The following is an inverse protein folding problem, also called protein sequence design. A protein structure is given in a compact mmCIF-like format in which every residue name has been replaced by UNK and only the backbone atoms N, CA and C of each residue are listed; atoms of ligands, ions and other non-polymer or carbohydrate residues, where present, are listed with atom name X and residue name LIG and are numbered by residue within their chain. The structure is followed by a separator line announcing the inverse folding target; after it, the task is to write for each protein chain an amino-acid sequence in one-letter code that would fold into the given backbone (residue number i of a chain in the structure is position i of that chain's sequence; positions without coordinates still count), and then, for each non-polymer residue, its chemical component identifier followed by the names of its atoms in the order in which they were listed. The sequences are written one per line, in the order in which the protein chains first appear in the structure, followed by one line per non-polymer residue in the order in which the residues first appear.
data_IF_891884805065
#
_entry.id   IF_891884805065
#
_cell.length_a   1.000
_cell.length_b   1.000
_cell.length_c   1.000
_cell.angle_alpha   90.00
_cell.angle_beta   90.00
_cell.angle_gamma   90.00
#
_symmetry.space_group_name_H-M   'P 1'
#
loop_
_entity.id
_entity.type
_entity.pdbx_description
1 polymer ?
#
# COMPACT_ATOMS: atom_id res chain seq x y z
N UNK A 1 -9.35 6.99 -6.67
CA UNK A 1 -9.27 6.52 -5.67
C UNK A 1 -10.13 7.41 -4.71
N UNK A 2 -10.48 6.56 -3.89
CA UNK A 2 -11.71 6.98 -2.38
C UNK A 2 -10.69 7.04 -1.27
N UNK A 3 -11.49 7.99 -0.02
CA UNK A 3 -11.19 7.64 1.07
C UNK A 3 -11.16 6.03 2.09
N UNK A 4 -10.69 5.83 2.60
CA UNK A 4 -10.90 4.46 3.02
C UNK A 4 -12.59 4.02 3.75
N UNK A 5 -12.74 3.35 3.29
CA UNK A 5 -13.92 2.29 4.19
C UNK A 5 -13.41 1.85 5.00
N UNK A 6 -13.28 1.59 6.00
CA UNK A 6 -12.42 0.24 6.49
C UNK A 6 -13.01 -0.87 5.81
N UNK A 7 -14.56 -1.43 6.13
CA UNK A 7 -15.19 -3.32 5.65
C UNK A 7 -14.92 -3.49 4.34
N UNK A 8 -15.56 -2.04 3.31
CA UNK A 8 -14.89 -2.15 2.07
C UNK A 8 -13.68 -2.96 1.76
N UNK A 9 -12.56 -2.01 2.56
CA UNK A 9 -10.99 -2.47 1.85
C UNK A 9 -10.66 -3.61 2.57
N UNK A 10 -11.36 -3.93 3.87
CA UNK A 10 -11.29 -5.17 4.21
C UNK A 10 -11.54 -6.72 3.46
N UNK A 11 -12.66 -6.24 2.99
CA UNK A 11 -13.80 -7.51 1.83
C UNK A 11 -12.56 -7.68 0.96
N UNK A 12 -11.93 -6.50 0.40
CA UNK A 12 -11.05 -6.19 -0.96
C UNK A 12 -9.68 -6.96 -0.39
N UNK A 13 -8.86 -6.78 0.64
CA UNK A 13 -7.75 -7.60 0.66
C UNK A 13 -8.56 -9.23 1.00
N UNK A 14 -9.51 -9.34 1.60
CA UNK A 14 -10.11 -11.09 1.94
C UNK A 14 -9.89 -11.39 0.47
N UNK A 15 -10.47 -10.68 -0.64
CA UNK A 15 -10.62 -11.47 -1.89
C UNK A 15 -9.31 -11.62 -2.61
N UNK A 16 -8.28 -11.31 -2.17
CA UNK A 16 -6.66 -11.87 -2.91
C UNK A 16 -6.01 -12.53 -1.75
N UNK A 17 -6.27 -13.16 -0.51
CA UNK A 17 -6.06 -13.86 0.57
C UNK A 17 -5.69 -15.50 0.25
N UNK A 18 -4.73 -15.91 0.29
CA UNK A 18 -4.42 -17.10 -0.27
C UNK A 18 -4.55 -17.62 -1.54
N UNK A 19 -4.30 -16.50 -2.49
CA UNK A 19 -3.41 -16.35 -3.71
C UNK A 19 -2.26 -16.10 -4.10
N UNK A 20 -1.52 -16.45 -5.28
CA UNK A 20 -0.27 -15.74 -5.36
C UNK A 20 -0.71 -14.52 -6.09
N UNK A 21 0.04 -13.64 -5.76
CA UNK A 21 -0.36 -12.01 -6.08
C UNK A 21 1.14 -11.68 -6.39
N UNK A 22 1.00 -10.48 -6.69
CA UNK A 22 2.31 -9.63 -6.56
C UNK A 22 1.77 -7.86 -6.13
N UNK A 23 2.82 -7.76 -5.35
CA UNK A 23 2.46 -6.34 -4.38
C UNK A 23 3.76 -5.37 -5.07
N UNK A 24 3.27 -4.12 -5.03
CA UNK A 24 4.06 -2.78 -5.23
C UNK A 24 3.76 -2.12 -3.38
N UNK A 25 5.28 -1.94 -3.10
CA UNK A 25 5.35 -1.07 -1.72
C UNK A 25 6.22 -0.33 -2.06
N UNK A 26 5.75 1.01 -1.94
CA UNK A 26 6.70 2.21 -2.21
C UNK A 26 6.52 3.47 -1.11
N UNK A 27 7.62 3.59 -0.44
CA UNK A 27 7.34 4.99 0.80
C UNK A 27 8.67 6.04 0.30
N UNK A 28 8.15 7.23 0.21
CA UNK A 28 8.97 8.32 -0.42
C UNK A 28 9.30 9.44 1.01
N UNK A 29 9.50 9.16 1.84
CA UNK A 29 9.71 9.78 2.72
C UNK A 29 10.75 10.68 2.57
N UNK A 30 10.57 12.17 2.33
CA UNK A 30 11.73 12.68 1.74
C UNK A 30 11.58 13.23 0.56
N UNK A 31 11.26 12.64 -0.57
CA UNK A 31 11.63 13.16 -1.90
C UNK A 31 10.51 14.17 -2.69
N UNK A 32 9.65 14.70 -1.91
CA UNK A 32 9.09 16.15 -1.72
C UNK A 32 9.45 16.83 -0.40
N UNK A 33 10.15 16.96 0.66
CA UNK A 33 10.56 17.26 1.62
C UNK A 33 11.46 17.85 1.43
N UNK A 34 12.59 17.98 0.32
CA UNK A 34 13.88 18.99 -0.43
C UNK A 34 13.41 19.59 -1.08
N UNK A 35 11.89 19.93 -1.10
CA UNK A 35 12.00 21.13 -1.67
C UNK A 35 11.87 22.38 -0.60
N UNK A 36 11.79 21.94 0.65
CA UNK A 36 12.13 23.36 1.41
C UNK A 36 13.17 23.31 2.67
N UNK A 37 13.90 22.09 2.10
CA UNK A 37 15.50 21.81 2.94
C UNK A 37 16.31 21.22 2.78
N UNK A 38 17.49 21.32 2.56
CA UNK A 38 18.54 20.57 1.74
C UNK A 38 18.99 19.51 2.52
N UNK A 39 18.13 19.35 3.79
CA UNK A 39 19.04 18.99 4.93
C UNK A 39 18.30 17.55 5.48
N UNK A 40 17.16 17.23 4.62
CA UNK A 40 15.89 16.13 4.70
C UNK A 40 17.01 14.92 3.66
N UNK A 41 16.87 14.07 5.13
CA UNK A 41 17.32 12.47 5.16
C UNK A 41 15.99 11.40 3.94
N UNK A 42 16.82 11.64 2.61
CA UNK A 42 15.90 10.64 1.77
C UNK A 42 16.27 9.54 2.03
N UNK A 43 15.27 8.96 2.85
CA UNK A 43 14.85 7.70 2.91
C UNK A 43 13.59 6.85 2.34
N UNK A 44 13.78 6.19 1.79
CA UNK A 44 12.95 5.23 0.74
C UNK A 44 12.70 3.97 0.87
N UNK A 45 12.04 3.41 0.68
CA UNK A 45 11.98 1.91 0.45
C UNK A 45 11.17 1.73 -1.04
N UNK A 46 11.26 0.72 -1.91
CA UNK A 46 10.67 0.25 -2.80
C UNK A 46 10.83 -1.14 -3.04
N UNK A 47 9.74 -1.80 -3.58
CA UNK A 47 9.75 -2.75 -4.15
C UNK A 47 8.32 -3.17 -5.22
N UNK A 48 8.49 -4.02 -6.09
CA UNK A 48 7.49 -4.02 -7.03
C UNK A 48 7.55 -5.20 -7.85
N UNK A 49 6.29 -5.73 -7.86
CA UNK A 49 6.06 -7.19 -8.46
C UNK A 49 7.11 -8.23 -7.62
N UNK A 50 6.91 -7.90 -6.23
CA UNK A 50 7.33 -9.19 -5.10
C UNK A 50 5.98 -10.15 -5.36
N UNK A 51 6.56 -10.98 -5.77
CA UNK A 51 5.53 -12.18 -5.20
C UNK A 51 5.42 -12.92 -3.99
N UNK A 52 4.02 -12.80 -3.83
CA UNK A 52 4.14 -13.02 -2.08
C UNK A 52 2.64 -13.76 -2.31
N UNK A 53 2.23 -14.89 -1.02
CA UNK A 53 0.99 -15.49 -0.84
C UNK A 53 0.75 -15.20 0.48
N UNK A 54 -0.09 -14.36 0.74
CA UNK A 54 -0.51 -14.12 2.33
C UNK A 54 -1.91 -14.49 2.67
N UNK A 55 -1.95 -15.50 3.95
CA UNK A 55 -3.20 -15.85 4.80
C UNK A 55 -4.12 -14.89 5.31
N UNK A 56 -3.93 -13.65 5.87
CA UNK A 56 -4.52 -12.65 6.26
C UNK A 56 -4.07 -11.21 5.91
N UNK A 57 -5.38 -10.31 5.02
CA UNK A 57 -4.65 -9.23 5.29
C UNK A 57 -5.98 -8.51 6.33
N UNK A 58 -5.13 -7.25 6.45
CA UNK A 58 -6.13 -6.63 7.88
C UNK A 58 -5.87 -5.24 8.21
N UNK A 59 -7.00 -4.57 7.75
CA UNK A 59 -7.25 -2.50 7.95
C UNK A 59 -7.23 -2.71 9.26
N UNK A 60 -6.37 -1.73 10.02
CA UNK A 60 -6.29 -1.11 11.29
C UNK A 60 -6.81 0.01 11.49
N UNK A 61 -7.66 0.20 12.37
CA UNK A 61 -8.68 1.31 12.35
C UNK A 61 -7.62 2.48 12.62
N UNK A 62 -6.32 2.70 13.39
CA UNK A 62 -5.61 3.69 13.44
C UNK A 62 -5.41 4.93 12.37
N UNK A 63 -5.81 5.84 12.45
CA UNK A 63 -6.02 6.70 11.32
C UNK A 63 -4.48 7.86 11.18
N UNK A 64 -4.08 7.87 10.34
CA UNK A 64 -4.03 7.39 8.88
C UNK A 64 -4.10 5.57 8.89
N UNK A 65 -4.88 4.78 8.36
CA UNK A 65 -4.96 3.35 8.13
C UNK A 65 -3.28 2.84 8.42
N UNK A 66 -3.44 1.59 8.91
CA UNK A 66 -2.55 0.50 8.67
C UNK A 66 -3.35 -0.47 7.88
N UNK A 67 -2.33 -1.01 6.52
CA UNK A 67 -3.10 -2.87 6.10
C UNK A 67 -1.29 -3.87 6.48
N UNK A 68 -1.80 -5.04 6.65
CA UNK A 68 -0.84 -5.60 7.40
C UNK A 68 -1.48 -6.81 6.81
N UNK A 69 -0.22 -7.63 5.90
CA UNK A 69 -0.51 -8.84 4.91
C UNK A 69 0.80 -9.56 6.16
N UNK A 70 -0.49 -10.82 6.24
CA UNK A 70 0.39 -11.74 7.32
C UNK A 70 0.51 -12.84 5.66
N UNK A 71 1.71 -13.57 5.81
CA UNK A 71 2.62 -14.33 4.68
C UNK A 71 2.65 -16.04 6.07
N UNK A 72 3.08 -17.03 5.51
CA UNK A 72 3.81 -17.88 6.49
C UNK A 72 4.99 -17.44 7.06
N UNK A 73 5.56 -16.91 6.20
CA UNK A 73 7.00 -16.80 7.05
C UNK A 73 6.98 -15.34 7.01
N UNK A 74 6.26 -14.31 7.68
CA UNK A 74 6.75 -13.23 7.60
C UNK A 74 5.41 -11.88 7.33
N UNK A 75 5.36 -11.01 7.42
CA UNK A 75 4.84 -9.87 7.22
C UNK A 75 5.08 -8.79 6.16
N UNK A 76 4.00 -8.12 5.78
CA UNK A 76 4.10 -7.10 4.79
C UNK A 76 3.23 -5.77 5.80
N UNK A 77 3.88 -4.60 5.86
CA UNK A 77 2.43 -4.09 6.06
C UNK A 77 3.06 -2.37 5.67
N UNK A 78 1.84 -1.71 5.71
CA UNK A 78 1.83 -0.24 4.76
C UNK A 78 0.85 0.59 6.43
N UNK A 79 1.63 1.87 6.61
CA UNK A 79 1.34 2.81 8.11
C UNK A 79 0.38 4.07 6.76
N UNK A 80 -0.43 4.89 6.96
CA UNK A 80 -0.80 5.85 6.78
C UNK A 80 -1.29 5.73 5.50
N UNK A 81 -2.19 4.61 5.09
CA UNK A 81 -3.23 4.43 3.70
C UNK A 81 -4.54 5.38 4.05
N UNK A 82 -4.54 6.48 3.13
CA UNK A 82 -6.06 7.08 3.12
C UNK A 82 -6.85 7.15 3.06
N UNK A 83 -6.72 6.50 1.16
CA UNK A 83 -7.20 5.95 0.16
C UNK A 83 -6.75 4.72 -0.56
N UNK A 84 -7.77 4.13 -1.33
CA UNK A 84 -7.58 3.42 -2.37
C UNK A 84 -8.87 3.41 -3.38
N UNK A 85 -8.53 2.34 -4.16
CA UNK A 85 -9.25 2.32 -5.08
C UNK A 85 -9.12 0.36 -5.52
N UNK A 86 -10.52 -0.48 -6.56
CA UNK A 86 -10.05 -1.40 -7.40
C UNK A 86 -10.03 -0.76 -8.54
N UNK A 87 -9.13 -0.84 -9.17
CA UNK A 87 -9.42 -0.15 -10.34
C UNK A 87 -9.87 -1.25 -11.77
N UNK A 88 -9.96 -0.89 -12.75
CA UNK A 88 -10.40 -1.46 -14.08
C UNK A 88 -9.87 -2.91 -14.67
N UNK A 89 -8.59 -3.06 -14.26
CA UNK A 89 -7.80 -4.55 -14.32
C UNK A 89 -8.02 -4.98 -13.09
N UNK A 90 -8.88 -5.13 -12.01
CA UNK A 90 -8.60 -5.91 -10.70
C UNK A 90 -7.54 -5.48 -9.57
N UNK A 91 -6.60 -4.76 -10.03
CA UNK A 91 -5.76 -4.25 -8.65
C UNK A 91 -6.60 -3.84 -7.77
N UNK A 92 -6.20 -3.90 -6.57
CA UNK A 92 -6.39 -3.00 -5.42
C UNK A 92 -5.05 -2.12 -4.98
N UNK A 93 -5.25 -0.74 -5.41
CA UNK A 93 -4.34 0.36 -4.99
C UNK A 93 -4.81 1.09 -3.85
N UNK A 94 -3.42 1.04 -2.93
CA UNK A 94 -3.68 1.67 -1.57
C UNK A 94 -2.79 2.92 -1.63
N UNK A 95 -3.22 4.19 -1.24
CA UNK A 95 -2.31 5.09 -1.15
C UNK A 95 -2.70 6.02 0.00
N UNK A 96 -1.33 6.34 0.77
CA UNK A 96 -1.16 7.31 1.99
C UNK A 96 -0.90 8.57 1.27
N UNK A 97 -1.88 9.82 1.21
CA UNK A 97 -1.26 10.79 0.95
C UNK A 97 -0.89 12.06 1.75
N UNK A 98 0.66 12.80 1.87
CA UNK A 98 0.06 13.55 3.22
C UNK A 98 -0.73 14.78 2.51
N UNK A 99 -0.24 15.98 4.20
CA UNK A 99 -0.80 16.81 4.26
C UNK A 99 -1.05 18.22 2.74
N UNK A 100 -0.42 17.68 1.98
CA UNK A 100 -0.26 18.62 0.51
C UNK A 100 -0.54 17.87 -0.78
N UNK A 101 -1.56 16.64 -0.11
CA UNK A 101 -1.89 15.65 -0.90
C UNK A 101 -0.55 14.74 -2.18
N UNK A 102 0.60 14.54 -1.42
CA UNK A 102 1.63 13.88 -2.19
C UNK A 102 1.52 12.58 -1.78
N UNK A 103 2.41 11.88 -2.66
CA UNK A 103 2.04 10.18 -1.87
C UNK A 103 3.37 9.74 -1.11
N UNK A 104 2.84 9.59 -0.03
CA UNK A 104 3.33 9.23 0.84
C UNK A 104 4.20 7.86 1.11
N UNK A 105 3.06 6.66 0.51
CA UNK A 105 3.05 5.72 0.89
C UNK A 105 2.05 5.30 -0.25
N UNK A 106 2.35 3.60 -0.45
CA UNK A 106 1.69 2.70 -1.72
C UNK A 106 1.62 1.19 -1.03
N UNK A 107 0.94 0.69 -0.88
CA UNK A 107 0.70 -0.85 -1.33
C UNK A 107 -0.45 -1.31 -2.39
N UNK A 108 0.33 -1.86 -3.25
CA UNK A 108 -0.71 -2.10 -4.21
C UNK A 108 -0.88 -3.49 -4.16
N UNK A 109 -1.72 -4.25 -4.67
CA UNK A 109 -1.69 -5.85 -4.91
C UNK A 109 -2.38 -6.10 -6.66
N UNK A 110 -1.88 -6.94 -7.05
CA UNK A 110 -2.38 -7.65 -8.30
C UNK A 110 -2.27 -9.09 -8.68
N UNK A 111 -3.46 -9.81 -9.48
CA UNK A 111 -2.94 -11.13 -9.08
C UNK A 111 -2.37 -11.55 -10.51
N UNK A 112 -1.87 -10.00 -11.14
CA UNK A 112 -0.72 -10.31 -12.27
C UNK A 112 0.06 -9.19 -12.39
N UNK A 113 1.88 -9.42 -12.72
CA UNK A 113 2.68 -8.35 -12.50
C UNK A 113 2.10 -6.71 -13.07
N UNK A 114 2.70 -5.86 -12.26
CA UNK A 114 2.44 -4.91 -12.91
C UNK A 114 3.11 -4.11 -13.94
N UNK A 115 2.78 -3.80 -14.77
CA UNK A 115 3.66 -3.23 -15.91
C UNK A 115 3.75 -1.96 -16.11
N UNK A 116 4.83 -1.29 -17.19
CA UNK A 116 5.22 0.09 -17.46
C UNK A 116 4.10 0.67 -18.07
#
# INVERSE_FOLDING_TARGET
MKEVQINELQELLNSFANKDVYIHLETTNGAYATHFNEQVFNAGAFIRNAKIRYELGKVVADSPHRVGLKMEHGWVYAQGITHYELDEQGRLLMAGLDYTGKLAVALEISETPFTY
#
